data_IF_115971698294
#
_entry.id   IF_115971698294
#
_cell.length_a   1.000
_cell.length_b   1.000
_cell.length_c   1.000
_cell.angle_alpha   90.00
_cell.angle_beta   90.00
_cell.angle_gamma   90.00
#
_symmetry.space_group_name_H-M   'P 1'
#
loop_
_entity.id
_entity.type
_entity.pdbx_description
1 polymer ?
#
# COMPACT_ATOMS: atom_id res chain seq x y z
N UNK A 1 -8.00 3.57 15.63
CA UNK A 1 -7.66 3.52 14.31
C UNK A 1 -6.54 4.20 13.65
N UNK A 2 -5.64 3.46 13.46
CA UNK A 2 -4.34 3.97 12.47
C UNK A 2 -5.07 4.00 10.83
N UNK A 3 -4.79 4.63 10.25
CA UNK A 3 -4.66 4.80 8.84
C UNK A 3 -3.49 5.17 7.79
N UNK A 4 -2.54 3.87 7.07
CA UNK A 4 -1.29 3.98 6.32
C UNK A 4 -1.65 3.95 4.83
N UNK A 5 -1.14 4.85 3.88
CA UNK A 5 -1.25 4.56 2.60
C UNK A 5 0.22 4.06 2.43
N UNK A 6 0.22 3.03 1.46
CA UNK A 6 1.41 2.22 0.72
C UNK A 6 1.18 2.79 -0.37
N UNK A 7 2.45 3.69 -1.14
CA UNK A 7 2.77 3.68 -2.14
C UNK A 7 4.19 3.16 -2.95
N UNK A 8 4.49 3.88 -4.17
CA UNK A 8 5.40 2.78 -4.60
C UNK A 8 5.16 3.09 -6.23
N UNK A 9 6.48 2.70 -7.27
CA UNK A 9 6.45 2.53 -8.79
C UNK A 9 5.73 1.34 -8.72
N UNK A 10 4.73 1.51 -10.29
CA UNK A 10 4.06 0.53 -10.82
C UNK A 10 5.04 -0.98 -10.88
N UNK A 11 4.85 -1.91 -10.22
CA UNK A 11 4.86 -3.38 -10.80
C UNK A 11 6.31 -3.67 -9.62
N UNK A 12 6.23 -2.36 -8.54
CA UNK A 12 7.15 -2.75 -7.57
C UNK A 12 6.85 -3.81 -6.47
N UNK A 13 5.58 -4.16 -6.46
CA UNK A 13 5.20 -5.10 -5.61
C UNK A 13 4.70 -4.49 -4.15
N UNK A 14 4.18 -3.37 -4.15
CA UNK A 14 2.97 -2.80 -3.42
C UNK A 14 1.86 -3.92 -2.72
N UNK A 15 1.09 -4.27 -3.56
CA UNK A 15 0.14 -4.94 -2.92
C UNK A 15 0.21 -6.42 -2.41
N UNK A 16 1.42 -6.74 -2.79
CA UNK A 16 2.09 -7.95 -2.12
C UNK A 16 2.81 -7.94 -0.72
N UNK A 17 3.08 -6.64 -0.95
CA UNK A 17 3.21 -5.93 0.43
C UNK A 17 2.01 -5.82 1.49
N UNK A 18 1.31 -5.06 1.07
CA UNK A 18 0.14 -4.72 1.91
C UNK A 18 -0.88 -5.69 2.47
N UNK A 19 -0.74 -6.60 1.71
CA UNK A 19 -1.74 -8.05 1.96
C UNK A 19 -1.14 -9.04 2.84
N UNK A 20 0.33 -9.02 2.55
CA UNK A 20 1.26 -9.75 3.54
C UNK A 20 1.28 -8.93 4.66
N UNK A 21 1.72 -7.57 4.94
CA UNK A 21 1.22 -6.77 6.20
C UNK A 21 0.26 -6.92 6.91
N UNK A 22 -1.40 -6.92 5.90
CA UNK A 22 -2.46 -6.86 6.71
C UNK A 22 -2.46 -8.31 7.43
N UNK A 23 -2.43 -9.33 5.95
CA UNK A 23 -2.63 -10.61 6.86
C UNK A 23 -1.28 -11.19 8.16
N UNK A 24 -0.08 -10.66 8.28
CA UNK A 24 0.92 -10.40 9.48
C UNK A 24 -0.16 -9.53 10.39
N UNK A 25 -0.50 -8.50 10.87
CA UNK A 25 -1.22 -7.90 11.47
C UNK A 25 -2.31 -8.54 12.18
N UNK A 26 -3.15 -9.17 11.27
CA UNK A 26 -3.91 -10.03 11.86
C UNK A 26 -3.71 -11.37 12.67
N UNK A 27 -2.53 -11.60 12.54
CA UNK A 27 -2.40 -12.76 13.48
C UNK A 27 -1.87 -12.66 14.45
N UNK A 28 -1.39 -11.04 14.65
CA UNK A 28 -1.48 -10.36 15.82
C UNK A 28 -2.65 -9.67 16.75
N UNK A 29 -3.66 -10.18 16.26
CA UNK A 29 -4.90 -9.86 16.78
C UNK A 29 -5.06 -8.47 16.29
N UNK A 30 -5.06 -7.82 15.42
CA UNK A 30 -5.21 -6.73 14.96
C UNK A 30 -6.53 -6.94 13.72
N UNK A 31 -7.82 -5.74 14.11
CA UNK A 31 -8.58 -5.82 12.80
C UNK A 31 -8.34 -4.69 12.09
N UNK A 32 -8.04 -5.25 10.49
CA UNK A 32 -7.09 -4.65 9.96
C UNK A 32 -8.28 -4.95 8.49
N UNK A 33 -8.60 -3.50 7.77
CA UNK A 33 -9.40 -3.62 6.45
C UNK A 33 -7.77 -3.20 5.27
N UNK A 34 -7.77 -3.67 4.45
CA UNK A 34 -7.27 -3.44 3.14
C UNK A 34 -8.36 -2.94 2.33
N UNK A 35 -7.91 -1.37 1.20
CA UNK A 35 -8.62 -1.43 0.33
C UNK A 35 -7.81 -0.63 -0.60
N UNK A 36 -8.07 -1.66 -1.91
CA UNK A 36 -7.15 -0.92 -2.93
C UNK A 36 -7.32 -0.27 -3.57
N UNK A 37 -6.75 0.70 -4.00
CA UNK A 37 -7.24 2.06 -4.74
C UNK A 37 -6.65 2.03 -6.00
N UNK A 38 -5.73 0.56 -6.40
CA UNK A 38 -5.23 0.00 -7.91
C UNK A 38 -6.24 0.45 -9.07
N UNK A 39 -6.40 0.64 -10.04
CA UNK A 39 -7.01 0.61 -11.54
C UNK A 39 -6.82 -0.78 -11.76
N UNK A 40 -5.95 -1.42 -10.94
CA UNK A 40 -5.67 -2.74 -11.36
C UNK A 40 -6.50 -3.96 -11.34
N UNK A 41 -7.30 -3.65 -9.62
CA UNK A 41 -8.29 -4.30 -8.59
C UNK A 41 -7.38 -5.71 -8.53
N UNK A 42 -6.34 -5.83 -7.99
CA UNK A 42 -5.41 -7.00 -7.53
C UNK A 42 -5.00 -6.93 -6.16
N UNK A 43 -5.28 -5.73 -5.44
CA UNK A 43 -4.65 -5.45 -4.49
C UNK A 43 -5.36 -6.62 -3.19
N UNK A 44 -6.41 -7.40 -3.25
CA UNK A 44 -7.31 -8.00 -2.28
C UNK A 44 -6.94 -9.76 -2.87
N UNK A 45 -6.74 -9.75 -3.64
CA UNK A 45 -7.33 -11.05 -4.67
C UNK A 45 -6.17 -12.47 -4.02
N UNK A 46 -5.01 -11.92 -2.82
CA UNK A 46 -4.17 -13.43 -2.45
C UNK A 46 -5.05 -13.41 -0.73
N UNK A 47 -5.58 -12.43 -0.10
CA UNK A 47 -6.31 -12.02 1.47
C UNK A 47 -7.98 -13.28 1.16
N UNK A 48 -8.42 -13.12 -0.29
CA UNK A 48 -10.25 -12.98 -0.54
C UNK A 48 -10.34 -14.39 -1.43
N UNK A 49 -8.96 -14.84 -2.15
CA UNK A 49 -8.95 -15.91 -3.07
C UNK A 49 -10.07 -16.01 -4.22
N UNK A 50 -10.50 -14.66 -4.82
CA UNK A 50 -11.12 -14.46 -5.57
C UNK A 50 -10.58 -12.69 -5.97
N UNK A 51 -11.21 -12.36 -7.22
CA UNK A 51 -11.28 -11.33 -7.36
C UNK A 51 -12.75 -10.37 -6.65
N UNK A 52 -12.71 -9.92 -6.67
CA UNK A 52 -14.16 -8.36 -6.33
C UNK A 52 -14.25 -7.73 -6.96
N UNK A 53 -15.27 -7.39 -7.14
CA UNK A 53 -16.69 -6.80 -7.96
C UNK A 53 -16.15 -5.38 -7.25
N UNK A 54 -15.55 -4.75 -8.17
CA UNK A 54 -15.12 -2.99 -7.83
C UNK A 54 -15.84 -2.28 -7.46
N UNK A 55 -15.65 -1.94 -6.53
CA UNK A 55 -16.91 -1.03 -5.27
C UNK A 55 -17.38 0.41 -6.67
N UNK A 56 -16.49 0.97 -7.91
CA UNK A 56 -16.85 1.92 -8.99
C UNK A 56 -17.88 1.29 -9.76
N UNK A 57 -17.94 -0.26 -10.17
CA UNK A 57 -18.83 -0.64 -10.60
C UNK A 57 -20.03 -1.30 -10.31
N UNK A 58 -19.81 -1.49 -8.82
CA UNK A 58 -20.98 -1.45 -8.10
C UNK A 58 -22.03 -0.26 -7.72
N UNK A 59 -21.26 0.48 -7.93
CA UNK A 59 -21.83 2.15 -7.92
C UNK A 59 -22.21 2.48 -9.39
N UNK A 60 -22.07 2.25 -10.35
CA UNK A 60 -22.57 2.19 -11.73
C UNK A 60 -23.96 1.36 -12.08
N UNK A 61 -23.61 0.06 -11.87
CA UNK A 61 -25.13 -0.96 -11.47
C UNK A 61 -26.24 -0.51 -10.61
N UNK A 62 -25.70 -0.29 -9.37
CA UNK A 62 -26.82 -0.23 -8.40
C UNK A 62 -27.12 1.15 -7.99
N UNK A 63 -28.58 1.82 -7.82
CA UNK A 63 -28.67 2.76 -7.03
C UNK A 63 -28.76 2.33 -5.57
N UNK A 64 -28.49 1.76 -4.85
CA UNK A 64 -28.13 1.76 -3.46
C UNK A 64 -27.39 0.59 -3.41
N UNK A 65 -25.76 0.89 -3.03
CA UNK A 65 -24.91 0.64 -2.60
C UNK A 65 -24.58 -0.45 -1.16
N UNK A 66 -24.95 -1.47 -0.87
CA UNK A 66 -24.94 -2.08 0.42
C UNK A 66 -23.67 -2.42 0.78
N UNK A 67 -23.31 -2.25 2.16
CA UNK A 67 -21.85 -2.61 2.88
C UNK A 67 -21.41 -3.68 2.68
N UNK A 68 -22.00 -4.88 2.07
CA UNK A 68 -22.31 -6.56 1.99
C UNK A 68 -21.41 -6.77 0.74
N UNK A 69 -22.15 -6.01 -0.16
CA UNK A 69 -21.18 -6.32 -1.52
C UNK A 69 -19.88 -5.25 -1.55
N UNK A 70 -19.77 -4.89 -1.26
CA UNK A 70 -18.40 -3.59 -1.09
C UNK A 70 -17.29 -4.56 -0.32
N UNK A 71 -17.52 -4.81 0.91
CA UNK A 71 -16.61 -5.13 2.28
C UNK A 71 -16.85 -7.00 2.23
N UNK A 72 -15.89 -7.27 2.22
CA UNK A 72 -15.82 -8.85 1.83
C UNK A 72 -14.40 -9.09 3.04
N UNK A 73 -14.58 -10.41 3.65
CA UNK A 73 -13.87 -11.25 4.48
C UNK A 73 -12.96 -12.19 3.94
N UNK A 74 -11.27 -12.23 4.23
CA UNK A 74 -10.51 -12.58 3.64
C UNK A 74 -9.85 -13.57 4.62
N UNK A 75 -8.43 -14.07 4.18
CA UNK A 75 -7.45 -14.40 5.62
C UNK A 75 -7.70 -14.04 6.76
N UNK A 76 -7.92 -14.61 8.12
CA UNK A 76 -8.00 -14.94 9.52
C UNK A 76 -8.63 -13.14 9.63
N UNK A 77 -9.64 -12.74 9.34
CA UNK A 77 -10.52 -12.14 9.58
C UNK A 77 -10.46 -10.53 9.13
N UNK A 78 -9.20 -10.58 8.05
CA UNK A 78 -8.95 -9.08 7.27
C UNK A 78 -9.98 -8.71 6.70
N UNK A 79 -10.75 -7.43 6.54
CA UNK A 79 -11.70 -6.63 5.44
C UNK A 79 -10.73 -6.35 4.53
N UNK A 80 -11.77 -6.51 3.49
CA UNK A 80 -11.00 -5.92 2.05
C UNK A 80 -11.72 -5.37 1.08
N UNK A 81 -11.91 -4.24 0.33
CA UNK A 81 -12.23 -3.37 -0.69
C UNK A 81 -11.67 -3.18 -1.56
N UNK A 82 -11.87 -3.35 -2.41
CA UNK A 82 -11.39 -2.70 -4.10
C UNK A 82 -12.46 -1.78 -4.38
N UNK A 83 -11.70 -1.12 -5.11
CA UNK A 83 -12.56 0.52 -5.35
C UNK A 83 -12.54 0.38 -6.99
N UNK A 84 -10.95 -0.10 -7.70
CA UNK A 84 -11.21 -0.39 -9.17
C UNK A 84 -10.96 1.11 -9.65
N UNK A 85 -10.49 1.29 -11.36
CA UNK A 85 -10.46 1.95 -12.14
C UNK A 85 -11.46 1.97 -13.13
N UNK A 86 -11.83 3.15 -13.57
CA UNK A 86 -12.33 3.54 -14.25
C UNK A 86 -12.16 2.82 -15.83
N UNK A 87 -12.79 2.34 -16.59
CA UNK A 87 -12.68 1.80 -17.68
C UNK A 87 -11.20 2.11 -18.79
N UNK A 88 -10.54 1.71 -19.13
CA UNK A 88 -8.78 1.65 -20.19
C UNK A 88 -9.61 2.56 -20.84
N UNK A 89 -8.76 3.64 -20.78
CA UNK A 89 -8.80 5.18 -21.91
C UNK A 89 -10.45 5.82 -21.51
N UNK A 90 -11.23 5.44 -20.82
CA UNK A 90 -12.32 6.68 -20.10
C UNK A 90 -12.31 6.94 -18.71
N UNK A 91 -12.65 8.44 -18.37
CA UNK A 91 -12.87 8.78 -17.37
C UNK A 91 -11.85 9.16 -17.02
N UNK A 92 -11.98 9.31 -15.18
CA UNK A 92 -10.40 9.74 -14.47
C UNK A 92 -10.47 8.79 -13.13
N UNK A 93 -9.28 8.20 -13.13
CA UNK A 93 -9.21 7.37 -11.84
C UNK A 93 -9.39 8.22 -10.48
N UNK A 94 -8.77 9.73 -10.46
CA UNK A 94 -8.88 10.87 -9.48
C UNK A 94 -10.42 11.01 -8.85
N UNK A 95 -11.15 11.15 -9.88
CA UNK A 95 -12.71 11.57 -9.55
C UNK A 95 -13.31 10.41 -9.25
N UNK A 96 -13.18 9.11 -9.26
CA UNK A 96 -13.21 8.04 -9.31
C UNK A 96 -13.22 7.41 -7.75
N UNK A 97 -11.65 7.72 -7.36
CA UNK A 97 -11.50 7.93 -6.17
C UNK A 97 -12.34 8.38 -4.73
N UNK A 98 -12.41 9.70 -5.50
CA UNK A 98 -12.87 10.40 -4.57
C UNK A 98 -14.42 9.98 -4.77
N UNK A 99 -15.31 9.86 -5.32
CA UNK A 99 -16.64 9.10 -5.41
C UNK A 99 -16.36 7.59 -4.50
N UNK A 100 -15.90 6.59 -4.78
CA UNK A 100 -15.36 5.82 -3.93
C UNK A 100 -15.84 5.94 -2.39
N UNK A 101 -14.87 6.95 -1.93
CA UNK A 101 -13.93 6.96 -0.65
C UNK A 101 -15.78 7.95 0.38
N UNK A 102 -16.27 8.80 -0.56
CA UNK A 102 -17.64 9.46 -0.32
C UNK A 102 -18.61 8.19 0.22
N UNK A 103 -18.62 6.97 -1.30
CA UNK A 103 -19.50 6.24 -0.73
C UNK A 103 -19.14 4.85 0.44
N UNK A 104 -17.94 4.89 0.67
CA UNK A 104 -17.80 3.88 2.20
C UNK A 104 -17.57 5.14 3.11
N UNK A 105 -17.43 6.06 2.96
CA UNK A 105 -17.96 6.97 4.36
C UNK A 105 -19.56 6.48 4.65
N UNK A 106 -20.31 6.74 3.65
CA UNK A 106 -21.68 6.73 3.42
C UNK A 106 -22.38 5.14 3.95
N UNK A 107 -21.55 4.24 3.96
CA UNK A 107 -21.96 2.75 3.83
C UNK A 107 -21.51 2.45 5.51
N UNK A 108 -20.71 3.70 6.25
CA UNK A 108 -19.85 3.56 7.59
C UNK A 108 -18.72 2.79 7.28
N UNK A 109 -18.14 2.42 6.66
CA UNK A 109 -16.94 1.59 6.69
C UNK A 109 -16.16 2.35 7.45
N UNK A 110 -16.05 3.42 7.80
CA UNK A 110 -14.60 3.82 8.58
C UNK A 110 -15.06 3.84 9.97
N UNK A 111 -16.38 3.76 10.58
CA UNK A 111 -16.83 3.89 11.86
C UNK A 111 -16.82 2.37 12.64
N UNK A 112 -16.60 1.53 11.49
CA UNK A 112 -15.95 -0.20 11.93
C UNK A 112 -14.79 0.21 13.39
N UNK A 113 -15.36 -0.97 14.02
CA UNK A 113 -14.52 -1.05 15.17
C UNK A 113 -12.58 -1.77 14.62
N UNK A 114 -11.72 -0.90 13.82
CA UNK A 114 -10.66 -1.37 12.88
C UNK A 114 -9.23 -0.52 14.34
N UNK A 115 -8.37 -1.31 14.04
CA UNK A 115 -7.29 -1.55 14.75
C UNK A 115 -6.59 -0.60 13.84
N UNK A 116 -6.36 -0.80 12.28
CA UNK A 116 -5.61 -0.54 10.73
C UNK A 116 -6.30 -0.02 9.73
N UNK A 117 -6.27 0.47 8.96
CA UNK A 117 -6.60 0.54 7.62
C UNK A 117 -5.48 0.86 6.59
N UNK A 118 -4.99 -0.07 5.67
CA UNK A 118 -4.69 -0.01 4.78
C UNK A 118 -4.74 0.27 3.00
N UNK A 119 -4.06 1.30 2.72
CA UNK A 119 -4.84 2.04 1.03
C UNK A 119 -3.39 1.19 0.12
N UNK A 120 -3.95 1.05 -0.58
CA UNK A 120 -2.98 0.02 -1.31
C UNK A 120 -3.38 1.31 -2.92
N UNK A 121 -2.19 2.29 -2.63
CA UNK A 121 -2.33 3.02 -4.25
C UNK A 121 -1.19 3.26 -5.09
N UNK A 122 -1.77 3.62 -5.96
CA UNK A 122 -0.69 4.05 -7.37
C UNK A 122 0.30 5.07 -7.09
N UNK A 123 1.12 4.97 -7.37
CA UNK A 123 2.28 5.90 -7.12
C UNK A 123 3.20 6.27 -8.23
N UNK A 124 3.13 5.52 -9.65
CA UNK A 124 3.50 6.00 -10.30
C UNK A 124 3.06 7.80 -11.51
N UNK A 125 1.82 7.60 -10.83
CA UNK A 125 1.20 9.62 -11.31
C UNK A 125 0.53 9.68 -9.95
N UNK A 126 1.75 10.94 -9.08
CA UNK A 126 0.88 11.19 -7.89
C UNK A 126 -0.07 12.67 -8.20
N UNK A 127 -0.45 12.41 -8.92
CA UNK A 127 -1.56 13.93 -9.68
C UNK A 127 -2.43 13.94 -8.11
N UNK A 128 -3.68 14.96 -8.52
CA UNK A 128 -4.27 15.41 -7.70
C UNK A 128 -5.14 14.37 -6.94
N UNK A 129 -5.74 13.21 -7.92
CA UNK A 129 -6.75 12.26 -7.58
C UNK A 129 -6.12 11.08 -6.81
N UNK A 130 -4.80 10.86 -7.13
CA UNK A 130 -4.12 9.71 -5.99
C UNK A 130 -3.19 10.12 -5.05
N UNK A 131 -3.41 11.50 -4.74
CA UNK A 131 -3.16 12.18 -3.46
C UNK A 131 -4.68 12.20 -2.71
N UNK A 132 -5.89 12.08 -2.88
CA UNK A 132 -7.29 11.43 -2.23
C UNK A 132 -6.55 11.23 -0.76
N UNK A 133 -6.85 9.76 -0.28
CA UNK A 133 -6.83 9.25 0.60
C UNK A 133 -5.36 10.01 1.45
N UNK A 134 -4.17 10.96 1.21
CA UNK A 134 -3.58 11.92 1.74
C UNK A 134 -4.52 13.41 2.00
N UNK A 135 -4.82 14.11 0.77
CA UNK A 135 -5.53 15.09 1.11
C UNK A 135 -6.44 15.27 1.81
N UNK A 136 -7.36 14.65 1.85
CA UNK A 136 -8.78 14.06 2.22
C UNK A 136 -8.34 13.98 4.47
N UNK A 137 -7.59 13.54 4.43
CA UNK A 137 -6.84 13.03 5.51
C UNK A 137 -7.04 11.88 6.60
N UNK A 138 -7.56 10.88 4.83
CA UNK A 138 -7.92 8.94 5.01
C UNK A 138 -6.47 8.87 6.27
N UNK A 139 -5.44 8.99 4.85
CA UNK A 139 -4.41 8.66 5.32
C UNK A 139 -3.25 9.37 5.67
N UNK A 140 -2.79 9.86 7.10
CA UNK A 140 -2.10 10.36 7.74
C UNK A 140 -0.46 10.28 7.33
N UNK A 141 -0.68 9.10 7.28
CA UNK A 141 1.09 8.10 7.66
C UNK A 141 1.00 7.46 6.38
N UNK A 142 2.42 7.46 5.61
CA UNK A 142 2.34 7.11 4.22
C UNK A 142 3.64 6.13 4.40
N UNK A 143 3.81 5.43 3.93
CA UNK A 143 5.26 4.39 3.83
C UNK A 143 4.91 3.87 1.82
N UNK A 144 6.59 3.82 1.62
CA UNK A 144 6.59 3.86 0.34
C UNK A 144 7.16 2.62 -0.37
N UNK A 145 7.06 2.00 -0.71
CA UNK A 145 7.82 0.86 -1.45
C UNK A 145 8.77 1.16 -2.55
N UNK A 146 10.03 0.86 -2.21
CA UNK A 146 10.92 0.93 -3.45
C UNK A 146 12.06 -0.06 -3.74
N UNK A 147 13.30 0.19 -4.67
CA UNK A 147 14.23 -0.34 -4.97
C UNK A 147 15.26 0.25 -4.97
N UNK A 148 16.61 -0.40 -5.30
CA UNK A 148 17.49 0.02 -5.35
C UNK A 148 17.74 0.72 -7.33
N UNK A 149 16.62 0.66 -7.65
CA UNK A 149 17.02 1.02 -8.99
C UNK A 149 16.53 2.66 -8.82
N UNK A 150 17.58 3.21 -9.98
CA UNK A 150 17.46 4.53 -10.00
C UNK A 150 16.01 5.33 -10.37
N UNK A 151 14.86 4.63 -10.77
CA UNK A 151 13.87 4.60 -11.91
C UNK A 151 12.46 4.74 -10.33
N UNK A 152 13.31 3.65 -9.56
CA UNK A 152 12.20 3.28 -7.95
C UNK A 152 12.48 4.37 -7.10
N UNK A 153 13.39 4.40 -7.10
CA UNK A 153 14.28 5.85 -6.31
C UNK A 153 14.01 7.14 -6.48
N UNK A 154 13.78 7.31 -8.22
CA UNK A 154 12.75 8.65 -8.38
C UNK A 154 11.65 8.36 -8.53
N UNK A 155 10.71 7.55 -8.54
CA UNK A 155 9.16 7.78 -8.15
C UNK A 155 8.98 7.83 -6.37
N UNK A 156 9.85 7.01 -5.71
CA UNK A 156 9.96 6.95 -4.14
C UNK A 156 10.31 8.90 -3.89
N UNK A 157 11.05 9.60 -4.64
CA UNK A 157 11.41 11.16 -4.24
C UNK A 157 10.35 11.74 -4.75
N UNK A 158 9.34 11.55 -6.17
CA UNK A 158 8.37 12.11 -6.14
C UNK A 158 7.16 12.37 -5.43
N UNK A 159 6.72 11.02 -4.69
CA UNK A 159 5.78 10.49 -3.74
C UNK A 159 6.42 11.42 -2.18
N UNK A 160 7.38 11.86 -1.93
CA UNK A 160 8.27 12.55 -1.22
C UNK A 160 7.67 13.64 -1.17
N UNK A 161 7.20 14.62 -2.70
CA UNK A 161 7.13 15.85 -2.95
C UNK A 161 5.69 15.95 -3.22
N UNK A 162 4.61 14.89 -3.40
CA UNK A 162 3.58 14.94 -3.00
C UNK A 162 2.95 15.19 -1.41
N UNK A 163 3.85 13.94 -1.16
CA UNK A 163 3.83 13.79 0.81
C UNK A 163 4.02 15.09 1.43
N UNK A 164 5.22 16.08 1.19
CA UNK A 164 5.11 17.33 1.83
C UNK A 164 4.07 18.61 0.92
N UNK A 165 4.16 18.43 0.02
CA UNK A 165 2.63 19.43 -0.55
C UNK A 165 1.34 19.21 0.18
N UNK A 166 1.24 18.13 0.46
CA UNK A 166 -0.30 18.17 1.27
C UNK A 166 -0.28 17.72 2.84
N UNK A 167 0.93 17.70 3.47
CA UNK A 167 1.10 17.82 4.74
C UNK A 167 0.98 16.50 5.13
N UNK A 168 0.92 15.68 4.70
CA UNK A 168 0.98 14.04 5.20
C UNK A 168 2.81 13.67 5.77
N UNK A 169 2.49 12.44 6.06
CA UNK A 169 3.74 11.83 7.09
C UNK A 169 3.93 10.89 6.39
N UNK A 170 5.63 10.38 6.11
CA UNK A 170 6.48 9.36 5.79
C UNK A 170 6.60 8.49 7.18
N UNK A 171 6.33 7.57 7.45
CA UNK A 171 6.56 6.61 8.21
C UNK A 171 7.53 5.65 7.98
N UNK A 172 8.08 5.36 6.76
CA UNK A 172 9.40 4.91 6.52
C UNK A 172 9.27 4.14 5.27
N UNK A 173 10.74 4.20 4.70
CA UNK A 173 10.94 3.43 3.33
C UNK A 173 10.96 1.92 3.23
N UNK A 174 9.89 1.14 2.60
CA UNK A 174 10.31 -0.34 2.26
C UNK A 174 10.97 -0.86 1.00
N UNK A 175 12.20 -1.20 1.25
CA UNK A 175 12.86 -1.81 0.04
C UNK A 175 11.97 -3.62 -0.15
N UNK A 176 11.70 -3.40 -1.45
CA UNK A 176 11.58 -4.60 -1.89
C UNK A 176 12.93 -5.37 -2.99
N UNK A 177 13.47 -5.75 -2.59
CA UNK A 177 14.70 -6.11 -3.50
C UNK A 177 14.33 -6.35 -4.63
N UNK A 178 15.24 -5.86 -5.68
CA UNK A 178 15.32 -6.26 -6.98
C UNK A 178 16.99 -7.12 -7.11
N UNK A 179 17.53 -7.26 -6.32
CA UNK A 179 18.94 -7.99 -6.28
C UNK A 179 20.19 -6.89 -6.65
N UNK A 180 19.40 -5.53 -6.57
CA UNK A 180 20.86 -4.39 -7.24
C UNK A 180 21.93 -4.63 -6.19
N UNK A 181 23.27 -4.73 -6.31
CA UNK A 181 24.10 -4.80 -6.09
C UNK A 181 24.31 -3.25 -5.00
N UNK A 182 24.47 -3.92 -3.57
CA UNK A 182 24.32 -2.92 -2.45
C UNK A 182 23.12 -2.32 -1.97
N UNK A 183 21.99 -2.91 -2.42
CA UNK A 183 20.66 -2.44 -2.40
C UNK A 183 20.61 -1.64 -1.42
N UNK A 184 20.52 -2.31 -0.06
CA UNK A 184 19.88 -2.46 1.16
C UNK A 184 20.83 -0.93 1.46
N UNK A 185 22.28 -1.28 1.24
CA UNK A 185 22.57 0.31 1.53
C UNK A 185 22.50 2.03 0.81
N UNK A 186 22.03 1.33 -0.56
CA UNK A 186 21.24 2.55 -1.75
C UNK A 186 19.98 3.65 -0.94
N UNK A 187 19.57 2.18 -0.31
CA UNK A 187 17.75 2.03 0.13
C UNK A 187 18.16 2.81 1.35
N UNK A 188 18.65 2.50 2.02
CA UNK A 188 19.32 2.82 3.68
C UNK A 188 19.42 4.34 3.65
N UNK A 189 20.64 5.03 2.59
CA UNK A 189 21.34 6.20 2.61
C UNK A 189 19.69 7.12 1.64
N UNK A 190 19.42 6.71 1.09
CA UNK A 190 17.96 7.10 -0.09
C UNK A 190 17.18 8.10 1.40
N UNK A 191 16.71 7.00 1.95
CA UNK A 191 15.96 7.04 3.64
C UNK A 191 16.63 7.86 4.55
N UNK A 192 17.43 7.83 4.89
CA UNK A 192 18.19 8.67 5.49
C UNK A 192 18.24 10.52 4.72
N UNK A 193 18.77 10.44 3.82
CA UNK A 193 19.11 12.29 3.15
C UNK A 193 17.70 13.12 3.16
N UNK A 194 16.24 11.71 3.03
CA UNK A 194 15.07 12.38 3.14
C UNK A 194 14.45 12.44 4.15
N UNK A 195 15.10 12.04 5.05
CA UNK A 195 14.65 12.59 7.12
C UNK A 195 13.68 11.81 6.99
N UNK A 196 14.02 10.51 6.76
CA UNK A 196 12.88 9.19 7.29
C UNK A 196 14.20 7.28 7.31
N UNK A 197 13.55 6.41 7.50
CA UNK A 197 14.54 5.44 7.42
C UNK A 197 13.99 4.12 7.11
N UNK A 198 14.80 2.99 6.93
CA UNK A 198 14.07 1.65 6.12
C UNK A 198 13.67 1.18 7.02
N UNK A 199 12.09 0.72 7.23
CA UNK A 199 11.27 0.43 8.08
C UNK A 199 11.29 -1.39 7.79
N UNK A 200 11.72 -1.94 6.23
CA UNK A 200 12.06 -2.96 6.19
C UNK A 200 13.02 -3.08 4.72
N UNK A 201 13.38 -4.67 4.47
CA UNK A 201 13.84 -4.80 3.33
C UNK A 201 13.63 -6.42 3.29
N UNK A 202 12.62 -6.44 2.02
CA UNK A 202 12.39 -7.45 2.00
C UNK A 202 12.96 -8.62 0.35
N UNK A 203 13.66 -9.24 0.90
CA UNK A 203 14.40 -9.93 0.04
C UNK A 203 13.62 -10.82 -0.85
N UNK A 204 14.28 -11.21 -2.35
CA UNK A 204 13.86 -12.20 -3.67
C UNK A 204 13.55 -12.89 -3.25
N UNK A 205 12.07 -13.24 -3.22
CA UNK A 205 11.60 -14.99 -2.31
C UNK A 205 11.06 -15.84 -3.54
N UNK A 206 11.31 -17.24 -3.48
CA UNK A 206 10.46 -18.06 -4.23
C UNK A 206 9.09 -18.15 -3.60
N UNK A 207 8.86 -17.68 -2.59
CA UNK A 207 8.07 -18.09 -1.65
C UNK A 207 7.00 -17.52 -1.92
N UNK A 208 7.12 -15.91 -2.18
CA UNK A 208 6.32 -14.84 -2.36
C UNK A 208 5.46 -15.41 -4.02
N UNK A 209 6.89 -16.10 -5.13
CA UNK A 209 5.64 -16.29 -5.90
C UNK A 209 4.86 -17.16 -6.27
N UNK A 210 5.28 -18.41 -5.51
CA UNK A 210 4.67 -19.84 -5.11
C UNK A 210 3.06 -19.28 -4.40
N UNK A 211 3.39 -18.08 -3.03
CA UNK A 211 2.15 -17.92 -2.69
C UNK A 211 0.85 -17.16 -3.83
N UNK A 212 1.98 -16.33 -4.29
CA UNK A 212 0.77 -15.55 -5.55
C UNK A 212 -0.10 -16.69 -6.34
N UNK A 213 0.91 -17.27 -7.09
CA UNK A 213 0.40 -18.34 -7.86
C UNK A 213 -0.97 -19.13 -7.26
N UNK A 214 -0.87 -19.32 -5.69
CA UNK A 214 -1.98 -20.07 -5.14
C UNK A 214 -3.19 -19.33 -4.57
N UNK A 215 -3.12 -18.31 -5.17
CA UNK A 215 -4.24 -16.97 -4.64
C UNK A 215 -3.80 -16.66 -3.13
N UNK A 216 -2.52 -16.61 -2.51
CA UNK A 216 -2.82 -16.55 -1.01
C UNK A 216 -1.18 -15.69 -0.65
N UNK A 217 -1.41 -15.03 0.70
CA UNK A 217 -0.11 -14.27 1.12
C UNK A 217 0.81 -15.65 1.71
N UNK A 218 1.95 -14.96 1.65
CA UNK A 218 3.09 -16.01 2.25
C UNK A 218 3.03 -15.84 3.55
N UNK A 219 1.92 -15.60 4.72
CA UNK A 219 1.96 -15.66 5.86
C UNK A 219 0.73 -16.85 5.77
N UNK A 220 -0.53 -16.85 5.00
CA UNK A 220 -0.73 -18.11 4.72
C UNK A 220 -0.24 -19.30 4.61
N UNK A 221 0.61 -19.25 3.01
CA UNK A 221 1.10 -20.00 2.57
C UNK A 221 2.15 -21.00 3.48
N UNK A 222 3.08 -20.10 3.07
CA UNK A 222 4.36 -20.45 3.84
C UNK A 222 4.88 -20.12 5.71
N UNK A 223 3.74 -19.98 6.07
CA UNK A 223 3.92 -19.40 7.80
C UNK A 223 5.09 -19.74 7.96
N UNK A 224 5.99 -20.56 8.16
CA UNK A 224 6.86 -20.62 8.70
C UNK A 224 8.10 -20.77 8.41
N UNK A 225 8.02 -20.13 6.90
CA UNK A 225 9.55 -19.48 6.04
C UNK A 225 10.08 -18.06 6.68
N UNK A 226 11.56 -18.16 6.19
CA UNK A 226 12.25 -16.54 6.58
C UNK A 226 10.98 -15.59 6.11
N UNK A 227 10.99 -15.63 5.17
CA UNK A 227 10.02 -14.80 4.25
C UNK A 227 8.64 -14.01 5.00
N UNK A 228 8.26 -15.37 5.77
CA UNK A 228 6.96 -15.14 6.58
C UNK A 228 7.41 -14.16 7.99
N UNK A 229 8.38 -14.80 8.41
CA UNK A 229 9.04 -14.14 9.47
C UNK A 229 9.34 -12.22 9.37
N UNK A 230 9.75 -12.59 7.69
CA UNK A 230 10.04 -10.87 7.49
C UNK A 230 9.06 -10.31 7.60
N UNK A 231 8.30 -10.53 6.93
CA UNK A 231 6.47 -9.96 6.43
C UNK A 231 6.44 -9.78 7.97
N UNK A 232 6.20 -10.35 8.94
CA UNK A 232 5.88 -10.46 10.39
C UNK A 232 6.68 -9.20 11.41
N UNK A 233 7.68 -9.38 10.94
CA UNK A 233 8.67 -8.25 11.17
C UNK A 233 8.33 -6.72 10.69
N UNK A 234 8.50 -6.57 9.47
CA UNK A 234 7.78 -5.22 8.87
C UNK A 234 6.41 -5.09 9.43
N UNK A 235 5.54 -6.13 9.59
CA UNK A 235 4.19 -5.66 10.10
C UNK A 235 4.38 -4.98 11.75
N UNK A 236 5.11 -5.33 12.42
CA UNK A 236 5.32 -5.15 13.78
C UNK A 236 6.33 -3.86 13.83
N UNK A 237 7.10 -3.58 12.99
CA UNK A 237 7.86 -2.34 12.56
C UNK A 237 7.02 -1.26 12.43
N UNK A 238 5.78 -1.37 11.46
CA UNK A 238 4.94 -0.32 11.14
C UNK A 238 3.63 -0.15 12.03
N UNK A 239 3.29 -1.39 12.51
CA UNK A 239 2.29 -1.40 13.95
C UNK A 239 3.16 -0.53 15.37
N UNK A 240 4.15 -0.51 15.61
CA UNK A 240 5.05 0.21 16.33
C UNK A 240 5.43 1.42 16.23
N UNK A 241 5.60 1.58 14.77
CA UNK A 241 6.00 3.06 14.30
C UNK A 241 5.49 3.90 14.70
N UNK A 242 6.41 5.59 15.49
CA UNK A 242 5.49 6.48 15.64
C UNK A 242 6.92 8.15 15.12
N UNK A 243 7.29 7.16 14.34
CA UNK A 243 8.35 8.49 14.27
C UNK A 243 7.71 9.01 12.26
N UNK A 244 7.86 9.98 12.15
CA UNK A 244 6.38 10.90 11.53
C UNK A 244 7.12 11.79 10.74
N UNK A 245 7.97 11.52 9.59
CA UNK A 245 8.50 12.65 9.31
C UNK A 245 7.96 13.50 8.18
N UNK A 246 7.83 14.81 8.14
CA UNK A 246 7.72 15.74 6.44
C UNK A 246 9.01 14.94 5.71
N UNK A 247 8.72 14.41 4.53
CA UNK A 247 10.57 14.23 3.98
C UNK A 247 11.09 15.39 3.67
N UNK A 248 12.67 15.47 2.96
CA UNK A 248 12.84 16.42 2.42
C UNK A 248 12.96 15.52 0.73
N UNK A 249 12.67 16.43 -0.13
CA UNK A 249 13.21 15.98 -1.38
C UNK A 249 14.59 16.21 -1.99
N UNK A 250 14.94 15.39 -2.65
CA UNK A 250 15.88 15.17 -2.95
C UNK A 250 15.96 15.95 -4.26
N UNK A 251 17.10 16.64 -4.78
CA UNK A 251 17.87 16.77 -6.33
C UNK A 251 17.91 15.58 -7.43
N UNK A 252 18.05 15.97 -8.44
CA UNK A 252 18.34 14.70 -9.77
C UNK A 252 19.28 14.52 -9.35
N UNK A 253 20.63 15.09 -8.62
CA UNK A 253 22.26 15.14 -8.42
C UNK A 253 22.41 14.70 -7.13
N UNK A 254 21.57 14.53 -6.10
CA UNK A 254 21.84 13.84 -4.63
C UNK A 254 21.35 12.34 -5.18
N UNK A 255 20.14 12.10 -5.88
CA UNK A 255 19.59 11.29 -6.21
C UNK A 255 20.92 10.10 -7.30
N UNK A 256 21.24 10.95 -8.26
CA UNK A 256 22.25 10.21 -8.81
C UNK A 256 23.41 9.69 -7.81
N UNK A 257 24.07 10.36 -6.84
CA UNK A 257 25.12 10.24 -6.37
C UNK A 257 24.72 8.92 -5.18
N UNK A 258 23.31 8.09 -5.44
CA UNK A 258 23.22 7.33 -4.66
C UNK A 258 23.72 5.78 -5.59
N UNK A 259 24.45 5.71 -5.54
CA UNK A 259 25.18 4.14 -6.09
C UNK A 259 25.82 3.17 -5.22
#
# INVERSE_FOLDING_TARGET
MRQIAIYGKGGIGKSTIASNVAAALSEMGKKVLLIGCDPKRDSTINLVKRQLKPLLEVIMEEENVKFEEVVHEGFNGVLCVEIGGPEPGIGCAGRGLLLAFRTLEELGVFDLKLDMIIYDVPGDVVCGGFAVPMRRGFAREVYIVTSGEYLSLFAANNICKAIKRVGARLGGIICNSREVEREREIVEEFAKRIGSKLIGFIPRSRDVHLSELNGKTVIEFFPKSETAKIFRKLAENIWKNRDLEIPRVLTLNELKELR
#
